data_IF_510995461808
#
_entry.id   IF_510995461808
#
_cell.length_a   1.000
_cell.length_b   1.000
_cell.length_c   1.000
_cell.angle_alpha   90.00
_cell.angle_beta   90.00
_cell.angle_gamma   90.00
#
_symmetry.space_group_name_H-M   'P 1'
#
loop_
_entity.id
_entity.type
_entity.pdbx_description
1 polymer ?
#
# COMPACT_ATOMS: atom_id res chain seq x y z
N UNK A 1 12.10 -45.45 -27.48
CA UNK A 1 11.94 -44.87 -26.26
C UNK A 1 12.48 -43.02 -26.92
N UNK A 2 11.55 -42.40 -26.29
CA UNK A 2 11.35 -40.66 -26.40
C UNK A 2 12.12 -40.32 -25.68
N UNK A 3 13.14 -39.46 -26.05
CA UNK A 3 14.16 -38.87 -25.12
C UNK A 3 13.42 -37.43 -25.80
N UNK A 4 13.12 -37.04 -24.14
CA UNK A 4 12.36 -35.27 -23.90
C UNK A 4 13.83 -34.47 -23.52
N UNK A 5 14.30 -33.96 -24.34
CA UNK A 5 14.71 -32.79 -23.79
C UNK A 5 14.21 -31.34 -23.35
N UNK A 6 14.50 -31.10 -21.64
CA UNK A 6 13.77 -29.73 -21.51
C UNK A 6 14.37 -28.79 -21.05
N UNK A 7 14.74 -27.53 -22.17
CA UNK A 7 15.24 -26.61 -21.60
C UNK A 7 14.97 -26.01 -20.68
N UNK A 8 15.29 -25.22 -19.36
CA UNK A 8 14.77 -24.41 -18.48
C UNK A 8 15.69 -23.19 -18.39
N UNK A 9 14.71 -21.97 -19.11
CA UNK A 9 15.81 -20.68 -19.39
C UNK A 9 15.18 -20.20 -17.35
N UNK A 10 16.07 -20.58 -16.55
CA UNK A 10 15.91 -19.84 -15.51
C UNK A 10 16.25 -18.21 -15.44
N UNK A 11 16.79 -17.40 -15.97
CA UNK A 11 16.37 -16.24 -16.56
C UNK A 11 15.26 -15.42 -16.36
N UNK A 12 14.35 -16.35 -17.71
CA UNK A 12 13.35 -16.14 -17.49
C UNK A 12 12.09 -16.23 -16.93
N UNK A 13 12.52 -17.42 -15.77
CA UNK A 13 11.74 -17.77 -15.20
C UNK A 13 11.39 -16.73 -13.39
N UNK A 14 13.07 -16.39 -13.40
CA UNK A 14 13.28 -15.21 -12.30
C UNK A 14 12.86 -13.76 -13.03
N UNK A 15 12.65 -13.66 -13.86
CA UNK A 15 12.02 -12.18 -14.49
C UNK A 15 10.71 -12.19 -14.15
N UNK A 16 9.94 -13.06 -14.52
CA UNK A 16 8.36 -13.24 -14.67
C UNK A 16 8.03 -13.68 -13.17
N UNK A 17 9.10 -13.72 -12.13
CA UNK A 17 8.73 -14.05 -10.92
C UNK A 17 8.32 -12.39 -10.36
N UNK A 18 9.79 -11.91 -10.63
CA UNK A 18 10.18 -10.71 -10.13
C UNK A 18 9.08 -9.02 -10.78
N UNK A 19 8.81 -10.04 -11.96
CA UNK A 19 7.49 -8.98 -12.35
C UNK A 19 6.27 -9.32 -11.50
N UNK A 20 5.92 -10.28 -11.45
CA UNK A 20 5.05 -10.77 -10.47
C UNK A 20 4.88 -10.13 -9.01
N UNK A 21 6.13 -10.83 -8.29
CA UNK A 21 5.86 -9.63 -7.21
C UNK A 21 6.41 -7.78 -7.50
N UNK A 22 6.69 -7.66 -8.10
CA UNK A 22 6.79 -6.06 -8.30
C UNK A 22 4.82 -5.76 -8.36
N UNK A 23 3.96 -6.13 -9.21
CA UNK A 23 2.58 -6.09 -9.03
C UNK A 23 1.69 -6.06 -7.86
N UNK A 24 2.50 -7.30 -7.83
CA UNK A 24 1.75 -7.29 -6.08
C UNK A 24 2.19 -6.67 -4.80
N UNK A 25 3.30 -6.38 -5.63
CA UNK A 25 3.75 -5.06 -4.29
C UNK A 25 2.87 -3.45 -4.73
N UNK A 26 2.82 -3.53 -6.44
CA UNK A 26 2.13 -2.60 -6.37
C UNK A 26 0.53 -2.37 -6.17
N UNK A 27 -0.08 -3.46 -6.00
CA UNK A 27 -1.28 -3.41 -5.74
C UNK A 27 -1.40 -3.45 -3.88
N UNK A 28 -0.88 -4.01 -3.00
CA UNK A 28 -0.53 -3.58 -1.85
C UNK A 28 -0.42 -2.24 -1.41
N UNK A 29 0.52 -1.32 -1.80
CA UNK A 29 0.81 0.12 -1.92
C UNK A 29 -0.13 0.51 -1.98
N UNK A 30 -1.02 0.44 -2.95
CA UNK A 30 -2.06 1.60 -3.33
C UNK A 30 -3.52 0.55 -2.68
N UNK A 31 -3.80 0.04 -2.05
CA UNK A 31 -3.98 -0.63 -0.85
C UNK A 31 -4.18 0.23 0.27
N UNK A 32 -2.63 0.08 1.02
CA UNK A 32 -2.61 0.46 2.38
C UNK A 32 -2.87 2.19 2.12
N UNK A 33 -2.64 2.34 0.74
CA UNK A 33 -2.44 4.16 0.51
C UNK A 33 -3.85 4.55 1.04
N UNK A 34 -5.02 3.76 -0.07
CA UNK A 34 -6.70 3.94 -0.16
C UNK A 34 -6.99 3.78 0.92
N UNK A 35 -7.01 2.68 2.35
CA UNK A 35 -7.49 2.65 2.98
C UNK A 35 -7.05 3.28 4.04
N UNK A 36 -5.72 3.88 4.36
CA UNK A 36 -5.03 4.68 5.16
C UNK A 36 -5.74 5.95 4.79
N UNK A 37 -5.97 6.31 3.51
CA UNK A 37 -6.61 7.67 3.60
C UNK A 37 -8.00 8.08 3.64
N UNK A 38 -8.31 6.83 4.08
CA UNK A 38 -10.10 6.88 5.10
C UNK A 38 -9.98 7.45 5.88
N UNK A 39 -8.73 7.29 7.03
CA UNK A 39 -8.89 7.42 8.26
C UNK A 39 -8.39 8.99 8.87
N UNK A 40 -7.79 9.68 7.32
CA UNK A 40 -6.84 10.82 7.15
C UNK A 40 -7.16 12.11 8.29
N UNK A 41 -6.68 12.77 8.84
CA UNK A 41 -7.47 13.96 8.75
C UNK A 41 -7.36 15.06 7.74
N UNK A 42 -8.55 15.53 7.24
CA UNK A 42 -8.74 16.33 5.95
C UNK A 42 -8.92 17.84 6.73
N UNK A 43 -8.43 18.75 5.98
CA UNK A 43 -8.36 20.16 5.98
C UNK A 43 -8.18 20.61 4.68
N UNK A 44 -7.26 21.14 4.35
CA UNK A 44 -7.33 21.39 2.35
C UNK A 44 -7.00 19.99 1.54
N UNK A 45 -7.03 18.74 1.98
CA UNK A 45 -6.18 17.54 1.41
C UNK A 45 -5.20 17.31 0.99
N UNK A 46 -3.83 18.46 1.45
CA UNK A 46 -2.54 18.35 1.29
C UNK A 46 -1.89 17.25 1.91
N UNK A 47 -2.34 16.48 3.20
CA UNK A 47 -2.17 15.49 3.44
C UNK A 47 -2.66 14.55 3.03
N UNK A 48 -3.34 14.10 2.21
CA UNK A 48 -3.93 12.59 1.81
C UNK A 48 -3.05 13.15 0.43
N UNK A 49 -3.09 13.94 0.14
CA UNK A 49 -2.20 14.43 -1.63
C UNK A 49 -0.86 13.98 -1.53
N UNK A 50 -0.43 14.41 -0.15
CA UNK A 50 1.28 14.44 0.14
C UNK A 50 1.91 12.54 0.28
N UNK A 51 0.66 11.66 0.36
CA UNK A 51 0.39 10.34 0.26
C UNK A 51 0.95 9.87 -0.67
N UNK A 52 0.30 10.36 -2.14
CA UNK A 52 0.34 10.05 -3.41
C UNK A 52 1.43 10.27 -4.00
N UNK A 53 1.94 11.80 -3.69
CA UNK A 53 3.09 12.53 -4.38
C UNK A 53 4.52 12.05 -3.74
N UNK A 54 4.45 11.40 -2.22
CA UNK A 54 5.55 11.36 -1.86
C UNK A 54 5.91 9.35 -1.76
N UNK A 55 4.78 8.94 -1.99
CA UNK A 55 5.16 7.06 -1.87
C UNK A 55 5.98 6.88 -2.98
N UNK A 56 6.63 5.48 -3.13
CA UNK A 56 7.31 4.91 -4.09
C UNK A 56 6.11 3.42 -3.96
N UNK A 57 5.02 3.85 -5.46
CA UNK A 57 4.02 2.69 -5.43
C UNK A 57 5.04 1.66 -6.17
N UNK A 58 4.98 0.40 -5.91
CA UNK A 58 5.78 -1.10 -6.20
C UNK A 58 6.99 -1.49 -5.48
N UNK A 59 7.87 -0.32 -4.75
CA UNK A 59 8.86 -0.21 -4.01
C UNK A 59 8.47 -0.94 -2.66
N UNK A 60 7.23 -1.21 -2.36
CA UNK A 60 7.14 -1.20 -0.96
C UNK A 60 7.22 0.22 0.12
N UNK A 61 7.48 1.61 -0.14
CA UNK A 61 7.52 2.78 0.03
C UNK A 61 6.06 3.48 0.19
N UNK A 62 5.19 3.97 1.47
CA UNK A 62 3.80 4.31 1.54
C UNK A 62 4.57 5.45 2.15
N UNK A 63 4.29 6.99 2.36
CA UNK A 63 4.48 7.87 3.24
C UNK A 63 3.64 9.32 2.97
N UNK A 64 3.35 10.17 4.10
CA UNK A 64 2.80 10.85 4.09
C UNK A 64 4.24 12.07 4.23
N UNK A 65 4.06 13.06 3.52
CA UNK A 65 4.93 13.71 4.19
C UNK A 65 4.87 14.56 3.37
N UNK A 66 4.11 15.77 4.87
CA UNK A 66 3.92 17.33 5.07
C UNK A 66 4.55 18.04 6.26
N UNK A 67 4.72 18.87 6.83
CA UNK A 67 5.74 19.52 7.86
C UNK A 67 4.81 18.56 9.23
N UNK A 68 3.61 18.68 8.80
CA UNK A 68 2.99 18.15 10.52
C UNK A 68 2.41 16.90 9.77
N UNK A 69 2.72 15.84 9.22
CA UNK A 69 2.12 14.90 9.12
C UNK A 69 2.53 14.51 10.32
N UNK A 70 3.99 14.06 10.82
CA UNK A 70 4.08 13.11 11.84
C UNK A 70 3.26 13.93 13.01
N UNK A 71 3.17 14.64 13.48
CA UNK A 71 2.50 15.67 14.68
C UNK A 71 1.05 14.93 14.28
N UNK A 72 0.44 14.77 13.62
CA UNK A 72 -1.05 14.66 13.30
C UNK A 72 -0.79 12.70 13.41
N UNK A 73 -0.16 12.44 13.27
CA UNK A 73 -0.28 10.66 13.03
C UNK A 73 0.19 10.50 14.79
N UNK A 74 0.98 10.77 15.36
CA UNK A 74 1.38 10.16 16.54
C UNK A 74 0.88 10.93 17.69
N UNK A 75 -0.64 11.48 17.63
CA UNK A 75 -1.19 12.35 18.61
C UNK A 75 -2.57 12.05 18.25
N UNK A 76 -2.90 10.76 18.34
CA UNK A 76 -4.58 10.20 18.30
C UNK A 76 -5.45 10.79 19.52
N UNK A 77 -4.58 11.70 20.47
CA UNK A 77 -5.71 12.21 22.14
C UNK A 77 -6.16 13.51 21.07
N UNK A 78 -5.31 14.34 19.78
CA UNK A 78 -6.24 15.13 19.22
C UNK A 78 -7.69 15.19 18.48
N UNK A 79 -8.44 16.26 19.02
CA UNK A 79 -9.90 16.10 18.62
C UNK A 79 -9.60 16.57 17.07
N UNK A 80 -9.77 15.77 16.46
CA UNK A 80 -9.71 15.81 14.94
C UNK A 80 -10.74 16.37 14.25
N UNK A 81 -11.02 17.49 13.51
CA UNK A 81 -12.16 17.86 12.76
C UNK A 81 -12.57 16.99 11.82
N UNK A 82 -14.20 16.45 12.19
CA UNK A 82 -14.96 15.59 11.68
C UNK A 82 -15.89 15.98 10.57
N UNK A 83 -15.41 17.64 9.92
CA UNK A 83 -16.35 18.31 9.16
C UNK A 83 -16.67 17.33 7.76
N UNK A 84 -14.84 17.85 7.68
CA UNK A 84 -14.43 16.34 5.61
C UNK A 84 -14.69 15.03 6.06
N UNK A 85 -13.78 14.72 7.09
CA UNK A 85 -13.67 13.53 7.50
C UNK A 85 -14.37 12.63 8.55
N UNK A 86 -15.43 12.34 8.59
CA UNK A 86 -16.01 11.50 10.08
C UNK A 86 -15.30 10.49 10.61
N UNK A 87 -14.10 10.10 9.99
CA UNK A 87 -13.28 9.08 10.48
C UNK A 87 -11.73 9.35 10.79
N UNK A 88 -11.61 10.71 10.24
CA UNK A 88 -10.27 11.35 10.93
C UNK A 88 -9.66 11.06 12.25
N UNK A 89 -8.60 10.42 12.34
CA UNK A 89 -8.04 10.33 13.82
C UNK A 89 -6.40 10.06 13.34
N UNK A 90 -5.69 10.64 14.25
CA UNK A 90 -4.48 10.16 14.40
C UNK A 90 -4.03 8.25 14.11
N UNK A 91 -2.83 8.18 13.89
CA UNK A 91 -2.30 6.21 13.69
C UNK A 91 -3.37 5.97 12.53
N UNK A 92 -3.71 6.40 11.69
CA UNK A 92 -4.70 6.09 10.37
C UNK A 92 -4.02 4.90 9.91
N UNK A 93 -2.83 5.11 9.55
CA UNK A 93 -2.23 3.35 8.68
C UNK A 93 -2.59 2.26 9.66
N UNK A 94 -2.25 2.36 11.07
CA UNK A 94 -2.62 1.35 12.43
C UNK A 94 -4.21 0.73 12.04
N UNK A 95 -4.83 2.16 12.54
CA UNK A 95 -6.26 1.60 12.21
C UNK A 95 -6.55 1.10 11.37
N UNK A 96 -5.86 1.09 9.96
CA UNK A 96 -6.42 0.39 8.51
C UNK A 96 -5.92 -0.67 8.20
N UNK A 97 -4.82 -0.89 8.68
CA UNK A 97 -3.95 -2.21 9.09
C UNK A 97 -4.50 -2.97 10.27
N UNK A 98 -5.47 -3.00 11.36
CA UNK A 98 -5.79 -3.73 12.25
C UNK A 98 -7.20 -3.69 11.47
N UNK A 99 -7.52 -3.36 10.28
CA UNK A 99 -8.88 -3.74 10.06
C UNK A 99 -8.70 -4.36 9.16
N UNK A 100 -7.56 -4.00 7.86
CA UNK A 100 -7.47 -4.47 6.65
C UNK A 100 -6.47 -5.34 6.33
N UNK A 101 -5.45 -5.53 6.69
CA UNK A 101 -4.10 -6.45 6.74
C UNK A 101 -4.78 -7.65 6.20
N UNK A 102 -5.36 -8.61 6.51
CA UNK A 102 -6.00 -9.95 5.73
C UNK A 102 -6.39 -9.51 4.45
N UNK A 103 -6.74 -8.66 4.25
CA UNK A 103 -7.59 -8.43 2.84
C UNK A 103 -6.34 -8.04 1.51
N UNK A 104 -5.43 -6.95 2.85
CA UNK A 104 -4.29 -6.63 1.97
C UNK A 104 -3.38 -7.70 1.41
N UNK A 105 -3.38 -8.47 1.98
CA UNK A 105 -2.73 -10.24 1.84
C UNK A 105 -3.28 -10.79 0.75
N UNK A 106 -4.24 -11.10 0.60
CA UNK A 106 -4.98 -11.46 -0.25
C UNK A 106 -5.17 -11.18 -1.54
N UNK A 107 -5.22 -9.76 -1.46
CA UNK A 107 -5.31 -8.95 -2.82
C UNK A 107 -3.91 -8.83 -3.44
N UNK A 108 -3.04 -8.88 -2.61
CA UNK A 108 -1.49 -9.23 -3.23
C UNK A 108 -1.36 -9.73 -3.53
N UNK A 109 -1.62 -11.07 -3.07
CA UNK A 109 -0.96 -12.63 -3.13
C UNK A 109 -1.99 -12.83 -4.66
N UNK A 110 -3.44 -13.15 -4.94
CA UNK A 110 -3.81 -12.69 -5.95
C UNK A 110 -3.28 -12.18 -6.91
N UNK A 111 -3.08 -10.72 -6.92
CA UNK A 111 -2.22 -10.22 -7.87
C UNK A 111 -0.97 -10.71 -8.07
N UNK A 112 0.21 -11.22 -7.53
CA UNK A 112 1.38 -11.96 -7.44
C UNK A 112 0.46 -12.91 -8.59
N UNK A 113 -0.17 -14.07 -8.20
CA UNK A 113 -0.67 -15.43 -8.92
C UNK A 113 -0.93 -14.75 -10.26
N UNK A 114 -1.52 -13.83 -10.36
CA UNK A 114 -2.10 -13.30 -11.74
C UNK A 114 -1.15 -13.78 -13.07
N UNK A 115 0.36 -12.76 -12.48
CA UNK A 115 1.29 -12.45 -13.35
C UNK A 115 2.57 -13.82 -13.71
N UNK A 116 2.46 -14.95 -12.17
CA UNK A 116 3.05 -15.87 -12.88
C UNK A 116 2.28 -16.91 -13.70
#
# INVERSE_FOLDING_TARGET
MFKVKVDFDTKKVNKKVDDALGYGQFVLDNLVLKDSNYYIPKDYGYLEESGISHSKIGEGEVAWDTPYARKLYYNPQYNFSKDKNPNARGLWFEASKAEKLKQWLDEAQKATRLKI
#
